data_IF_136256712984
#
_entry.id   IF_136256712984
#
_cell.length_a   1.000
_cell.length_b   1.000
_cell.length_c   1.000
_cell.angle_alpha   90.00
_cell.angle_beta   90.00
_cell.angle_gamma   90.00
#
_symmetry.space_group_name_H-M   'P 1'
#
loop_
_entity.id
_entity.type
_entity.pdbx_description
1 polymer ?
#
# COMPACT_ATOMS: atom_id res chain seq x y z
N UNK A 1 -7.27 18.38 20.59
CA UNK A 1 -7.14 20.04 20.52
C UNK A 1 -6.94 20.27 18.64
N UNK A 2 -8.87 20.50 18.53
CA UNK A 2 -8.63 20.69 16.71
C UNK A 2 -7.37 21.52 16.18
N UNK A 3 -6.37 21.16 15.50
CA UNK A 3 -5.51 21.79 14.69
C UNK A 3 -6.07 22.87 14.14
N UNK A 4 -5.16 24.29 14.49
CA UNK A 4 -5.79 25.65 14.29
C UNK A 4 -5.40 25.54 12.40
N UNK A 5 -6.43 26.07 12.13
CA UNK A 5 -6.50 25.92 10.36
C UNK A 5 -5.48 26.47 9.80
N UNK A 6 -4.48 27.60 10.29
CA UNK A 6 -3.15 27.23 9.58
C UNK A 6 -2.17 25.95 9.56
N UNK A 7 -2.18 25.27 10.68
CA UNK A 7 -1.57 23.94 10.54
C UNK A 7 -2.36 22.87 9.49
N UNK A 8 -3.30 23.32 8.81
CA UNK A 8 -3.18 22.36 7.69
C UNK A 8 -2.75 23.08 6.36
N UNK A 9 -3.24 24.47 6.16
CA UNK A 9 -2.39 24.98 5.05
C UNK A 9 -0.69 24.60 5.24
N UNK A 10 -0.19 24.61 6.20
CA UNK A 10 1.28 24.14 6.18
C UNK A 10 1.49 22.99 5.63
N UNK A 11 0.68 21.99 6.42
CA UNK A 11 0.73 20.70 5.69
C UNK A 11 0.84 20.09 4.24
N UNK A 12 -0.53 21.25 3.52
CA UNK A 12 -0.71 21.13 2.37
C UNK A 12 0.72 22.13 1.38
N UNK A 13 1.32 22.70 2.05
CA UNK A 13 2.52 23.22 1.60
C UNK A 13 3.90 22.60 1.64
N UNK A 14 3.76 21.80 2.61
CA UNK A 14 4.54 21.07 2.40
C UNK A 14 4.22 19.49 1.30
N UNK A 15 3.20 19.35 1.26
CA UNK A 15 2.86 18.07 0.27
C UNK A 15 3.49 18.92 -0.98
N UNK A 16 3.34 20.05 -1.47
CA UNK A 16 3.48 20.88 -2.52
C UNK A 16 4.36 21.03 -2.49
N UNK A 17 5.84 21.20 -2.05
CA UNK A 17 7.15 21.31 -1.78
C UNK A 17 7.63 19.52 -1.76
N UNK A 18 6.75 18.68 -1.32
CA UNK A 18 7.53 17.23 -1.70
C UNK A 18 6.89 16.59 -3.16
N UNK A 19 5.94 17.46 -4.25
CA UNK A 19 5.99 16.96 -4.94
C UNK A 19 6.69 17.73 -5.89
N UNK A 20 6.98 19.12 -5.71
CA UNK A 20 8.02 19.79 -6.64
C UNK A 20 9.41 19.14 -6.60
N UNK A 21 9.91 18.83 -5.06
CA UNK A 21 11.20 17.97 -5.19
C UNK A 21 10.90 17.20 -6.33
N UNK A 22 9.93 15.74 -6.28
CA UNK A 22 9.50 14.35 -7.11
C UNK A 22 9.17 15.11 -8.57
N UNK A 23 9.12 16.06 -8.87
CA UNK A 23 8.87 16.47 -10.54
C UNK A 23 9.86 17.19 -10.55
N UNK A 24 11.43 17.77 -9.80
CA UNK A 24 12.37 18.01 -10.05
C UNK A 24 13.65 16.95 -10.15
N UNK A 25 13.38 16.10 -9.90
CA UNK A 25 14.37 14.86 -9.98
C UNK A 25 13.87 14.06 -11.10
N UNK A 26 12.49 14.02 -11.74
CA UNK A 26 12.36 13.16 -12.79
C UNK A 26 13.18 13.51 -14.19
N UNK A 27 13.02 12.20 -14.73
CA UNK A 27 14.10 12.60 -15.82
C UNK A 27 13.67 12.22 -17.05
N UNK A 28 13.86 12.82 -18.06
CA UNK A 28 13.43 12.53 -19.70
C UNK A 28 13.94 11.29 -20.37
N UNK A 29 12.87 10.10 -20.59
CA UNK A 29 13.11 9.23 -21.59
C UNK A 29 13.52 9.49 -23.01
N UNK A 30 14.20 8.37 -23.78
CA UNK A 30 14.54 8.57 -24.98
C UNK A 30 13.17 8.26 -25.86
N UNK A 31 12.26 7.65 -25.47
CA UNK A 31 10.83 7.77 -26.23
C UNK A 31 9.75 9.15 -25.70
N UNK A 32 10.42 9.81 -25.14
CA UNK A 32 9.56 11.28 -24.66
C UNK A 32 8.69 11.23 -23.76
N UNK A 33 9.07 10.31 -22.83
CA UNK A 33 8.37 9.69 -21.52
C UNK A 33 9.09 10.61 -20.36
N UNK A 34 8.64 10.24 -19.03
CA UNK A 34 9.36 10.90 -17.49
C UNK A 34 9.51 9.60 -17.25
N UNK A 35 10.43 9.34 -16.18
CA UNK A 35 10.54 8.51 -15.42
C UNK A 35 11.83 9.02 -13.67
N UNK A 36 11.38 7.78 -12.85
CA UNK A 36 12.19 8.25 -12.03
C UNK A 36 13.08 6.86 -11.18
N UNK A 37 14.48 7.13 -11.05
CA UNK A 37 15.66 6.28 -10.28
C UNK A 37 14.81 6.03 -9.18
N UNK A 38 15.19 5.06 -8.64
CA UNK A 38 14.86 4.73 -6.87
C UNK A 38 15.65 6.11 -5.94
N UNK A 39 16.47 6.33 -6.51
CA UNK A 39 17.61 7.49 -5.30
C UNK A 39 17.88 8.55 -6.71
N UNK A 40 18.00 9.60 -6.59
CA UNK A 40 18.72 10.67 -7.62
C UNK A 40 20.02 10.26 -8.07
N UNK A 41 20.72 9.58 -7.17
CA UNK A 41 22.26 9.66 -7.48
C UNK A 41 22.06 8.21 -8.13
N UNK A 42 21.55 7.56 -9.00
CA UNK A 42 20.92 5.89 -9.09
C UNK A 42 21.60 6.45 -11.18
N UNK A 43 22.15 5.82 -11.54
CA UNK A 43 22.20 6.28 -12.89
C UNK A 43 20.95 5.39 -13.39
N UNK A 44 20.32 4.45 -13.42
CA UNK A 44 19.49 3.53 -13.90
C UNK A 44 18.03 3.78 -13.20
N UNK A 45 17.22 3.96 -14.37
CA UNK A 45 15.77 4.67 -14.31
C UNK A 45 15.16 2.47 -13.42
N UNK A 46 13.98 3.39 -12.64
CA UNK A 46 13.62 2.34 -11.97
C UNK A 46 12.10 2.22 -12.43
N UNK A 47 11.58 1.22 -13.04
CA UNK A 47 10.11 1.18 -13.53
C UNK A 47 8.83 0.77 -12.09
N UNK A 48 9.49 -0.20 -11.34
CA UNK A 48 9.00 -1.00 -9.88
C UNK A 48 8.11 0.17 -8.94
N UNK A 49 6.71 -0.61 -9.20
CA UNK A 49 6.02 0.33 -8.44
C UNK A 49 6.56 0.82 -6.42
N UNK A 50 7.61 -0.36 -6.04
CA UNK A 50 7.58 -0.22 -4.75
C UNK A 50 8.42 0.93 -4.41
N UNK A 51 9.24 1.45 -5.34
CA UNK A 51 10.87 1.84 -5.39
C UNK A 51 11.02 3.14 -6.66
N UNK A 52 9.95 3.03 -7.48
CA UNK A 52 10.14 3.69 -8.90
C UNK A 52 9.05 4.26 -9.45
N UNK A 53 8.88 4.20 -10.72
CA UNK A 53 8.18 5.43 -11.64
C UNK A 53 6.44 4.64 -11.68
N UNK A 54 6.60 3.56 -11.40
CA UNK A 54 4.98 2.91 -11.23
C UNK A 54 4.31 3.41 -10.19
N UNK A 55 4.93 3.57 -9.18
CA UNK A 55 4.45 3.88 -7.78
C UNK A 55 4.40 4.94 -7.65
N UNK A 56 5.13 6.49 -8.61
CA UNK A 56 4.64 7.89 -8.43
C UNK A 56 3.43 8.13 -9.08
N UNK A 57 3.36 7.38 -10.15
CA UNK A 57 1.90 7.31 -11.65
C UNK A 57 0.84 7.39 -10.23
N UNK A 58 0.47 6.83 -9.04
CA UNK A 58 -1.10 7.32 -8.65
C UNK A 58 -1.01 8.45 -7.33
N UNK A 59 0.31 8.83 -7.32
CA UNK A 59 0.58 9.99 -6.27
C UNK A 59 0.52 11.10 -7.32
N UNK A 60 0.83 11.20 -8.94
CA UNK A 60 0.89 12.22 -9.52
C UNK A 60 -0.83 12.41 -9.56
N UNK A 61 -1.53 11.17 -9.89
CA UNK A 61 -3.39 11.21 -10.10
C UNK A 61 -3.58 11.70 -9.30
N UNK A 62 -3.31 11.72 -7.30
CA UNK A 62 -4.00 11.96 -6.09
C UNK A 62 -3.80 13.84 -6.43
N UNK A 63 -2.30 14.07 -6.64
CA UNK A 63 -1.82 15.76 -6.91
C UNK A 63 -2.89 16.67 -7.84
N UNK A 64 -3.17 15.67 -8.61
CA UNK A 64 -4.17 16.10 -9.80
C UNK A 64 -5.26 16.30 -9.37
N UNK A 65 -6.27 15.42 -8.70
CA UNK A 65 -7.40 15.23 -8.20
C UNK A 65 -7.48 16.48 -7.03
N UNK A 66 -6.36 16.33 -5.86
CA UNK A 66 -6.51 17.47 -4.99
C UNK A 66 -6.55 18.88 -5.79
N UNK A 67 -5.21 18.88 -6.47
CA UNK A 67 -4.93 20.10 -6.91
C UNK A 67 -5.74 20.69 -8.09
N UNK A 68 -6.64 19.98 -8.67
CA UNK A 68 -7.36 20.10 -10.44
C UNK A 68 -6.16 21.08 -11.20
N UNK A 69 -4.98 20.47 -10.95
CA UNK A 69 -3.59 21.37 -12.33
C UNK A 69 -3.27 20.19 -12.88
N UNK A 70 -3.40 20.36 -14.26
CA UNK A 70 -3.07 19.30 -15.33
C UNK A 70 -1.85 18.88 -14.99
N UNK A 71 -0.58 19.79 -15.22
CA UNK A 71 0.54 19.48 -15.04
C UNK A 71 1.15 18.41 -13.94
N UNK A 72 0.19 17.86 -13.23
CA UNK A 72 0.20 16.35 -12.86
C UNK A 72 -0.03 14.84 -13.40
N UNK A 73 -1.44 15.36 -14.12
CA UNK A 73 -1.97 14.56 -15.07
C UNK A 73 -0.99 14.11 -16.29
N UNK A 74 -0.73 15.45 -17.04
CA UNK A 74 0.54 15.29 -18.04
C UNK A 74 1.94 14.45 -17.55
N UNK A 75 2.64 14.82 -16.30
CA UNK A 75 3.31 14.39 -15.49
C UNK A 75 3.14 12.63 -15.64
N UNK A 76 1.70 12.00 -15.13
CA UNK A 76 1.65 10.84 -15.24
C UNK A 76 1.37 10.20 -16.56
N UNK A 77 0.81 11.22 -17.46
CA UNK A 77 0.51 10.46 -19.02
C UNK A 77 2.29 10.06 -19.34
N UNK A 78 2.99 11.51 -19.27
CA UNK A 78 4.28 10.98 -19.28
C UNK A 78 5.00 9.53 -19.02
N UNK A 79 5.07 9.71 -17.43
CA UNK A 79 5.13 8.35 -16.90
C UNK A 79 4.70 7.16 -17.13
N UNK A 80 3.60 7.33 -17.82
CA UNK A 80 3.22 5.87 -18.31
C UNK A 80 3.72 5.47 -19.92
N UNK A 81 3.40 6.64 -20.46
CA UNK A 81 4.78 6.16 -21.87
C UNK A 81 5.89 5.55 -21.43
N UNK A 82 6.85 5.67 -20.46
CA UNK A 82 8.06 5.73 -20.03
C UNK A 82 7.85 4.06 -19.05
N UNK A 83 6.57 3.23 -18.63
CA UNK A 83 6.29 2.41 -18.37
C UNK A 83 6.07 1.45 -19.51
N UNK A 84 4.97 1.91 -20.26
CA UNK A 84 4.42 1.08 -21.72
C UNK A 84 6.11 1.01 -22.40
N UNK A 85 6.98 1.49 -22.50
CA UNK A 85 8.18 1.30 -23.00
C UNK A 85 9.54 0.22 -22.72
N UNK A 86 8.70 0.41 -21.03
CA UNK A 86 9.59 -0.67 -20.42
C UNK A 86 9.23 -1.87 -20.59
N UNK A 87 7.93 -2.42 -20.95
CA UNK A 87 6.83 -3.44 -20.63
C UNK A 87 7.77 -4.90 -21.04
N UNK A 88 8.17 -4.64 -22.05
CA UNK A 88 9.27 -5.92 -22.39
C UNK A 88 10.23 -6.53 -21.95
N UNK A 89 11.32 -5.50 -21.58
CA UNK A 89 12.46 -5.66 -21.04
C UNK A 89 12.83 -6.01 -19.34
N UNK A 90 11.16 -5.76 -18.74
CA UNK A 90 11.36 -6.42 -16.78
C UNK A 90 12.01 -7.76 -17.01
N UNK A 91 12.23 -8.09 -15.92
CA UNK A 91 12.92 -9.61 -16.18
C UNK A 91 11.49 -10.08 -14.71
N UNK A 92 10.72 -9.25 -13.97
CA UNK A 92 10.39 -9.52 -12.81
C UNK A 92 8.71 -9.65 -12.84
N UNK A 93 8.41 -10.37 -12.87
CA UNK A 93 6.82 -10.34 -13.31
C UNK A 93 6.03 -9.70 -11.70
N UNK A 94 6.02 -9.71 -10.39
CA UNK A 94 5.33 -9.79 -9.13
C UNK A 94 5.41 -7.85 -9.46
N UNK A 95 4.10 -7.57 -8.24
CA UNK A 95 3.25 -6.28 -7.73
C UNK A 95 4.32 -5.34 -7.77
N UNK A 96 4.84 -5.26 -6.61
CA UNK A 96 5.98 -4.48 -6.46
C UNK A 96 7.15 -4.33 -6.88
N UNK A 97 7.60 -5.29 -7.43
CA UNK A 97 8.85 -5.26 -8.30
C UNK A 97 9.08 -4.98 -9.54
N UNK A 98 7.36 -5.56 -10.73
CA UNK A 98 7.28 -6.46 -11.80
C UNK A 98 6.59 -5.55 -12.39
N UNK A 99 6.23 -6.95 -13.47
CA UNK A 99 4.87 -5.89 -14.91
C UNK A 99 4.35 -6.16 -13.92
N UNK A 100 3.48 -6.80 -13.26
CA UNK A 100 2.52 -6.48 -12.39
C UNK A 100 1.98 -5.03 -11.84
N UNK A 101 2.87 -4.53 -11.59
CA UNK A 101 2.99 -3.11 -11.05
C UNK A 101 2.92 -2.17 -12.00
N UNK A 102 3.49 -2.36 -12.80
CA UNK A 102 3.38 -1.03 -13.94
C UNK A 102 2.22 -1.90 -14.64
N UNK A 103 1.47 -2.85 -14.80
CA UNK A 103 0.13 -3.03 -15.15
C UNK A 103 -0.96 -2.71 -14.79
N UNK A 104 -0.83 -2.61 -13.18
CA UNK A 104 -1.37 -1.36 -12.30
C UNK A 104 -1.76 -0.12 -12.68
N UNK A 105 -0.66 0.76 -12.82
CA UNK A 105 -0.09 2.08 -12.97
C UNK A 105 -0.64 2.46 -14.19
N UNK A 106 -0.39 1.48 -15.45
CA UNK A 106 -0.98 1.70 -17.13
C UNK A 106 -2.52 1.66 -16.96
N UNK A 107 -2.93 0.65 -16.00
CA UNK A 107 -4.79 0.83 -16.17
C UNK A 107 -5.22 1.57 -15.20
N UNK A 108 -4.51 2.26 -14.37
CA UNK A 108 -4.95 3.84 -13.65
C UNK A 108 -5.02 4.67 -14.36
N UNK A 109 -4.01 4.57 -14.91
CA UNK A 109 -4.04 6.52 -16.51
C UNK A 109 -4.42 5.89 -17.30
N UNK A 110 -5.02 4.76 -17.82
CA UNK A 110 -6.06 4.21 -18.95
C UNK A 110 -7.06 5.01 -18.51
N UNK A 111 -7.80 3.98 -17.14
CA UNK A 111 -9.03 4.24 -16.54
C UNK A 111 -9.27 6.13 -16.29
N UNK A 112 -8.76 6.79 -15.25
CA UNK A 112 -8.94 8.14 -15.33
C UNK A 112 -8.18 9.17 -16.33
N UNK A 113 -7.20 9.23 -17.24
CA UNK A 113 -7.31 9.90 -18.35
C UNK A 113 -7.81 9.32 -19.49
N UNK A 114 -8.04 8.27 -19.90
CA UNK A 114 -8.49 8.12 -21.02
C UNK A 114 -7.60 7.58 -21.64
N UNK A 115 -6.29 7.64 -21.49
CA UNK A 115 -5.34 7.15 -22.57
C UNK A 115 -5.38 5.83 -22.91
N UNK A 116 -5.51 5.28 -24.42
CA UNK A 116 -5.33 4.21 -25.17
C UNK A 116 -4.20 3.17 -24.81
N UNK A 117 -3.08 4.13 -24.93
CA UNK A 117 -1.86 3.24 -25.28
C UNK A 117 -1.79 2.96 -24.03
N UNK A 118 -1.77 3.52 -22.85
CA UNK A 118 -1.39 2.95 -21.27
C UNK A 118 -2.33 1.37 -21.26
N UNK A 119 -3.86 1.87 -21.94
CA UNK A 119 -4.86 0.68 -21.86
C UNK A 119 -3.73 -0.32 -22.41
N UNK A 120 -3.26 -0.33 -23.92
CA UNK A 120 -2.99 -1.43 -24.75
C UNK A 120 -1.49 -1.84 -23.79
N UNK A 121 -0.89 -1.13 -23.03
CA UNK A 121 0.50 -1.92 -22.50
C UNK A 121 0.21 -2.42 -21.42
N UNK A 122 -0.89 -1.70 -20.53
CA UNK A 122 -1.48 -2.76 -19.71
C UNK A 122 -1.90 -4.61 -19.45
N UNK A 123 -2.48 -4.54 -20.87
CA UNK A 123 -2.91 -5.82 -21.48
C UNK A 123 -1.94 -6.41 -21.31
N UNK A 124 -0.89 -5.59 -22.51
CA UNK A 124 0.34 -7.15 -22.82
C UNK A 124 1.44 -7.18 -21.82
N UNK A 125 1.44 -6.24 -20.41
CA UNK A 125 1.91 -6.50 -19.45
C UNK A 125 1.68 -7.70 -18.79
N UNK A 126 -0.07 -8.35 -18.65
CA UNK A 126 -0.65 -8.95 -17.84
C UNK A 126 -0.60 -9.81 -18.99
N UNK A 127 -0.49 -10.00 -20.10
CA UNK A 127 -0.44 -11.49 -20.82
C UNK A 127 0.87 -11.67 -20.91
N UNK A 128 2.29 -10.85 -20.65
CA UNK A 128 3.63 -11.72 -20.71
C UNK A 128 3.53 -12.23 -19.30
N UNK A 129 3.19 -11.48 -18.28
CA UNK A 129 2.95 -12.08 -16.54
C UNK A 129 2.07 -13.44 -16.84
N UNK A 130 1.12 -13.63 -17.80
CA UNK A 130 0.14 -15.18 -18.05
C UNK A 130 0.90 -16.05 -18.60
N UNK A 131 2.16 -15.62 -19.74
CA UNK A 131 2.62 -16.61 -20.37
C UNK A 131 4.08 -17.37 -19.58
N UNK A 132 4.42 -16.56 -18.45
CA UNK A 132 5.45 -17.06 -17.24
C UNK A 132 5.19 -17.90 -16.34
N UNK A 133 4.16 -18.25 -16.53
CA UNK A 133 3.25 -18.92 -15.52
C UNK A 133 4.06 -20.46 -15.79
N UNK A 134 4.36 -21.12 -14.66
CA UNK A 134 5.04 -22.70 -14.56
C UNK A 134 4.31 -23.40 -14.39
N UNK A 135 3.01 -22.91 -13.82
CA UNK A 135 1.95 -24.02 -13.54
C UNK A 135 2.02 -23.98 -12.04
N UNK A 136 2.47 -23.43 -10.97
CA UNK A 136 2.52 -23.00 -10.23
C UNK A 136 2.99 -21.98 -9.39
N UNK A 137 3.90 -21.45 -10.03
CA UNK A 137 4.60 -19.76 -10.02
C UNK A 137 5.07 -19.22 -10.65
N UNK A 138 5.51 -17.95 -10.37
CA UNK A 138 6.64 -17.03 -11.16
C UNK A 138 8.36 -16.89 -10.73
N UNK A 139 8.40 -17.74 -9.72
CA UNK A 139 9.38 -17.44 -9.12
C UNK A 139 9.51 -17.94 -7.63
N UNK A 140 10.67 -17.86 -6.65
CA UNK A 140 10.88 -18.15 -5.31
C UNK A 140 10.02 -17.92 -4.14
N UNK A 141 9.20 -16.41 -4.43
CA UNK A 141 8.38 -15.99 -3.40
C UNK A 141 6.93 -16.56 -3.93
N UNK A 142 6.30 -16.32 -1.74
CA UNK A 142 4.93 -16.67 -2.35
C UNK A 142 4.30 -15.64 -1.63
N UNK A 143 4.92 -14.57 -1.84
CA UNK A 143 4.32 -13.56 -0.14
C UNK A 143 3.35 -12.18 -1.40
N UNK A 144 2.60 -11.39 -1.14
CA UNK A 144 2.20 -10.03 -1.36
C UNK A 144 3.60 -9.10 -2.56
N UNK A 145 4.44 -8.96 -1.86
CA UNK A 145 5.71 -8.27 -2.85
C UNK A 145 5.87 -9.10 -4.01
N UNK A 146 6.44 -9.97 -3.79
CA UNK A 146 7.23 -10.70 -5.08
C UNK A 146 6.73 -11.85 -5.73
N UNK A 147 5.94 -12.43 -4.75
CA UNK A 147 4.98 -13.59 -4.72
C UNK A 147 3.60 -13.56 -6.00
N UNK A 148 2.86 -14.92 -5.68
CA UNK A 148 1.43 -15.21 -6.37
C UNK A 148 0.77 -14.06 -5.93
N UNK A 149 0.72 -13.94 -4.55
CA UNK A 149 -0.23 -12.98 -3.63
C UNK A 149 -0.63 -11.65 -4.59
N UNK A 150 0.76 -10.80 -4.66
CA UNK A 150 0.73 -9.97 -5.36
C UNK A 150 0.32 -9.89 -6.89
N UNK A 151 1.08 -10.77 -7.90
CA UNK A 151 0.27 -11.18 -9.24
C UNK A 151 -1.11 -11.19 -8.80
N UNK A 152 -1.78 -11.65 -8.23
CA UNK A 152 -3.25 -12.21 -8.10
C UNK A 152 -3.92 -10.67 -7.80
N UNK A 153 -3.39 -10.30 -6.67
CA UNK A 153 -4.02 -9.04 -6.40
C UNK A 153 -4.29 -8.01 -7.45
N UNK A 154 -2.90 -7.98 -7.95
CA UNK A 154 -2.62 -6.76 -8.86
C UNK A 154 -3.50 -7.08 -10.11
N UNK A 155 -2.98 -7.80 -10.82
CA UNK A 155 -4.04 -8.68 -11.67
C UNK A 155 -5.75 -8.70 -11.77
N UNK A 156 -6.18 -8.96 -10.64
CA UNK A 156 -7.57 -8.16 -10.19
C UNK A 156 -7.73 -6.75 -10.43
N UNK A 157 -6.91 -6.26 -9.74
CA UNK A 157 -7.30 -4.43 -9.56
C UNK A 157 -6.92 -4.00 -11.05
N UNK A 158 -5.91 -4.57 -11.90
CA UNK A 158 -5.77 -4.47 -13.62
C UNK A 158 -6.89 -5.01 -14.36
N UNK A 159 -8.29 -5.22 -13.85
CA UNK A 159 -9.22 -6.20 -14.81
C UNK A 159 -8.86 -7.44 -15.26
N UNK A 160 -8.38 -8.17 -14.19
CA UNK A 160 -8.27 -9.67 -15.14
C UNK A 160 -8.24 -10.79 -13.85
N UNK A 161 -9.62 -11.06 -13.67
CA UNK A 161 -10.18 -11.85 -12.77
C UNK A 161 -9.37 -13.43 -12.77
N UNK A 162 -9.52 -13.92 -14.23
CA UNK A 162 -8.63 -15.04 -14.98
C UNK A 162 -7.61 -15.19 -14.13
N UNK A 163 -6.49 -14.16 -14.78
CA UNK A 163 -5.47 -14.27 -14.13
C UNK A 163 -4.91 -14.30 -12.10
N UNK A 164 -5.65 -13.33 -12.02
CA UNK A 164 -5.99 -13.01 -10.61
C UNK A 164 -6.32 -14.78 -9.81
N UNK A 165 -7.09 -15.49 -10.39
CA UNK A 165 -7.56 -16.62 -9.67
C UNK A 165 -6.43 -17.95 -10.16
N UNK A 166 -5.85 -17.38 -11.15
CA UNK A 166 -4.92 -18.46 -11.82
C UNK A 166 -3.44 -18.45 -10.64
N UNK A 167 -3.37 -17.49 -10.38
CA UNK A 167 -2.05 -16.93 -9.37
C UNK A 167 -2.82 -17.72 -7.91
N UNK A 168 -3.82 -17.48 -8.03
CA UNK A 168 -4.05 -18.07 -6.46
C UNK A 168 -4.39 -19.25 -5.98
N UNK A 169 -5.20 -20.07 -7.22
CA UNK A 169 -5.09 -21.03 -6.58
C UNK A 169 -3.72 -22.18 -6.24
N UNK A 170 -2.52 -22.37 -6.96
CA UNK A 170 -1.90 -22.52 -6.09
C UNK A 170 -1.88 -23.04 -4.55
N UNK A 171 -2.41 -21.94 -3.94
CA UNK A 171 -2.42 -21.60 -2.32
C UNK A 171 -3.43 -22.79 -1.66
N UNK A 172 -4.16 -23.17 -2.86
CA UNK A 172 -5.10 -24.61 -2.06
C UNK A 172 -4.44 -25.65 -1.53
N UNK A 173 -3.30 -26.24 -2.42
CA UNK A 173 -2.57 -27.51 -2.66
C UNK A 173 -1.01 -27.10 -1.83
N UNK A 174 -0.75 -25.63 -1.60
CA UNK A 174 1.00 -25.41 -1.07
C UNK A 174 0.57 -25.07 0.74
N UNK A 175 -0.83 -24.70 1.15
CA UNK A 175 -0.87 -24.46 2.60
C UNK A 175 -0.44 -25.50 3.61
N UNK A 176 0.78 -25.14 4.35
CA UNK A 176 1.14 -26.04 5.39
C UNK A 176 -0.32 -25.59 6.96
N UNK A 177 -0.61 -26.97 7.34
CA UNK A 177 -1.61 -27.07 7.78
C UNK A 177 -0.66 -26.78 9.44
N UNK A 178 -1.57 -25.67 10.54
CA UNK A 178 -1.47 -25.75 11.57
C UNK A 178 -2.45 -26.18 12.80
N UNK A 179 -2.04 -25.83 14.06
CA UNK A 179 -3.07 -26.49 14.80
C UNK A 179 -4.39 -25.74 15.24
N UNK A 180 -4.03 -24.17 14.40
CA UNK A 180 -5.04 -22.86 14.06
C UNK A 180 -5.94 -22.54 12.83
N UNK A 181 -5.15 -23.10 11.75
CA UNK A 181 -5.45 -22.95 10.87
C UNK A 181 -4.54 -23.11 9.56
N UNK A 182 -3.96 -22.58 8.28
CA UNK A 182 -2.91 -22.22 7.77
C UNK A 182 -2.04 -21.20 7.87
N UNK A 183 -0.63 -21.78 7.18
CA UNK A 183 -0.03 -20.67 6.81
C UNK A 183 0.92 -20.78 5.61
N UNK A 184 1.83 -20.09 5.16
CA UNK A 184 2.40 -20.85 3.85
C UNK A 184 4.10 -19.86 4.05
N UNK A 185 5.55 -20.69 3.48
CA UNK A 185 6.54 -20.50 3.82
C UNK A 185 6.90 -18.46 2.53
N UNK A 186 7.17 -17.88 3.03
CA UNK A 186 7.55 -16.57 1.82
C UNK A 186 8.22 -16.87 0.68
N UNK A 187 9.16 -17.86 0.81
CA UNK A 187 9.96 -18.45 0.24
C UNK A 187 10.41 -20.00 0.40
N UNK A 188 10.92 -20.76 -1.01
CA UNK A 188 11.27 -21.78 -0.82
C UNK A 188 12.48 -22.00 0.12
N UNK A 189 12.71 -23.23 0.97
CA UNK A 189 13.93 -23.87 1.67
C UNK A 189 14.04 -22.79 2.87
N UNK A 190 13.24 -21.59 3.47
CA UNK A 190 13.42 -21.36 4.66
C UNK A 190 12.40 -21.76 5.94
N UNK A 191 12.92 -22.15 6.80
CA UNK A 191 12.27 -22.72 8.11
C UNK A 191 11.14 -21.58 9.19
N UNK A 192 11.35 -20.26 8.57
CA UNK A 192 11.20 -19.57 9.15
C UNK A 192 9.27 -19.01 8.54
N UNK A 193 8.14 -18.82 8.89
CA UNK A 193 7.02 -18.50 8.84
C UNK A 193 6.51 -17.29 8.86
N UNK A 194 6.83 -16.01 8.11
CA UNK A 194 6.40 -14.69 8.56
C UNK A 194 4.53 -14.68 8.44
N UNK A 195 4.21 -13.61 9.14
CA UNK A 195 3.01 -13.55 9.71
C UNK A 195 2.12 -12.23 8.85
N UNK A 196 2.81 -11.52 8.72
CA UNK A 196 2.27 -9.73 8.49
C UNK A 196 2.73 -9.66 6.66
N UNK A 197 1.92 -8.73 6.31
CA UNK A 197 1.33 -8.36 4.96
C UNK A 197 2.15 -8.46 4.09
N UNK A 198 3.18 -8.08 4.29
CA UNK A 198 4.74 -7.88 3.16
C UNK A 198 4.99 -8.96 2.58
N UNK A 199 5.62 -9.55 3.71
CA UNK A 199 6.18 -11.23 3.68
C UNK A 199 5.41 -12.58 4.10
N UNK A 200 4.15 -12.66 4.80
CA UNK A 200 3.48 -13.28 5.71
C UNK A 200 2.47 -13.76 5.13
N UNK A 201 1.75 -14.43 5.81
CA UNK A 201 0.20 -14.99 5.80
C UNK A 201 -0.37 -13.93 5.09
N UNK A 202 -0.25 -12.99 6.93
CA UNK A 202 -1.17 -11.94 6.12
C UNK A 202 -1.65 -11.42 4.67
N UNK A 203 -0.44 -11.03 4.14
CA UNK A 203 -0.69 -10.58 2.80
C UNK A 203 -1.38 -11.49 1.64
N UNK A 204 -0.80 -12.84 2.07
CA UNK A 204 -1.68 -14.09 0.94
C UNK A 204 -2.96 -13.95 1.36
N UNK A 205 -3.56 -14.08 2.48
CA UNK A 205 -5.25 -14.09 3.32
C UNK A 205 -5.51 -12.35 2.36
N UNK A 206 -4.98 -11.14 2.16
CA UNK A 206 -5.72 -10.39 2.02
C UNK A 206 -5.80 -10.79 0.12
N UNK A 207 -5.09 -10.75 -0.56
CA UNK A 207 -5.05 -11.61 -1.59
C UNK A 207 -6.19 -12.62 -2.18
N UNK A 208 -6.36 -13.53 -1.26
CA UNK A 208 -7.04 -14.89 -1.28
C UNK A 208 -8.14 -14.32 -0.76
N UNK A 209 -8.62 -13.38 -0.26
CA UNK A 209 -10.15 -12.78 0.82
C UNK A 209 -10.89 -12.24 -0.48
N UNK A 210 -9.53 -11.43 -1.24
CA UNK A 210 -10.27 -10.06 -2.17
C UNK A 210 -10.62 -10.33 -3.34
N UNK A 211 -9.93 -11.29 -4.01
CA UNK A 211 -9.93 -12.37 -5.51
C UNK A 211 -11.08 -13.47 -5.08
N UNK A 212 -10.96 -13.92 -3.92
CA UNK A 212 -11.96 -15.11 -3.49
C UNK A 212 -13.64 -14.44 -3.62
N UNK A 213 -13.82 -13.04 -3.07
CA UNK A 213 -14.90 -12.23 -3.27
C UNK A 213 -15.36 -11.72 -4.46
N UNK A 214 -14.24 -10.90 -5.10
CA UNK A 214 -14.28 -10.68 -6.67
C UNK A 214 -14.63 -11.46 -7.29
N UNK A 215 -14.72 -12.76 -7.37
CA UNK A 215 -14.71 -13.99 -8.24
C UNK A 215 -15.60 -14.90 -7.89
N UNK A 216 -16.13 -14.78 -6.65
CA UNK A 216 -17.76 -15.60 -5.69
C UNK A 216 -16.61 -17.24 -6.10
N UNK A 217 -15.38 -17.24 -5.73
CA UNK A 217 -14.37 -18.13 -5.10
C UNK A 217 -14.64 -18.68 -4.08
N UNK A 218 -15.33 -18.79 -3.18
CA UNK A 218 -15.47 -19.25 -1.54
C UNK A 218 -14.62 -20.27 -1.24
N UNK A 219 -13.78 -21.34 -1.62
CA UNK A 219 -12.55 -22.16 -1.33
C UNK A 219 -11.43 -20.90 -0.95
N UNK A 220 -11.29 -19.77 -1.78
CA UNK A 220 -9.93 -19.05 -1.54
C UNK A 220 -10.95 -18.20 -0.26
N UNK A 221 -11.86 -17.70 -0.39
CA UNK A 221 -12.12 -17.31 1.29
C UNK A 221 -12.06 -17.73 2.33
N UNK A 222 -12.65 -19.26 2.60
CA UNK A 222 -12.24 -20.24 3.02
C UNK A 222 -11.12 -20.19 3.77
N UNK A 223 -9.83 -20.39 2.79
CA UNK A 223 -8.64 -20.75 2.93
C UNK A 223 -7.79 -19.23 3.12
N UNK A 224 -8.54 -18.03 3.20
CA UNK A 224 -8.12 -16.46 3.35
C UNK A 224 -8.37 -16.35 5.22
N UNK A 225 -9.44 -17.10 5.62
CA UNK A 225 -9.74 -17.48 6.85
C UNK A 225 -8.99 -17.90 7.80
N UNK A 226 -9.26 -19.31 7.30
CA UNK A 226 -7.63 -20.44 8.20
C UNK A 226 -6.45 -19.62 8.05
N UNK A 227 -6.16 -18.60 7.39
CA UNK A 227 -5.12 -17.97 7.20
C UNK A 227 -4.85 -17.25 7.88
N UNK A 228 -5.93 -16.17 8.31
CA UNK A 228 -6.33 -15.35 9.36
C UNK A 228 -6.18 -16.23 10.95
N UNK A 229 -7.03 -17.39 10.63
CA UNK A 229 -7.26 -17.96 12.19
C UNK A 229 -5.89 -18.65 12.71
N UNK A 230 -4.55 -18.74 11.87
CA UNK A 230 -3.10 -18.84 12.29
C UNK A 230 -2.21 -17.86 12.87
N UNK A 231 -3.08 -16.32 12.10
CA UNK A 231 -2.18 -15.49 13.02
C UNK A 231 -2.53 -14.94 13.77
N UNK A 232 -4.41 -15.13 13.89
CA UNK A 232 -4.87 -14.33 15.52
C UNK A 232 -4.34 -15.61 16.18
N UNK A 233 -4.36 -16.69 15.90
CA UNK A 233 -3.63 -17.78 17.44
C UNK A 233 -2.36 -17.16 17.92
N UNK A 234 -1.65 -16.60 17.31
CA UNK A 234 -0.29 -16.28 17.73
C UNK A 234 0.07 -14.79 18.65
N UNK A 235 -1.18 -13.90 18.65
CA UNK A 235 -1.36 -12.92 19.46
C UNK A 235 -0.55 -13.08 20.31
N UNK A 236 -0.01 -11.91 20.97
CA UNK A 236 0.80 -11.64 22.43
C UNK A 236 0.72 -10.81 23.30
N UNK A 237 -0.46 -9.77 22.60
CA UNK A 237 -0.90 -8.43 23.19
C UNK A 237 -1.48 -8.35 24.40
N UNK A 238 -2.30 -10.05 24.57
CA UNK A 238 -3.56 -9.83 25.04
C UNK A 238 -5.20 -9.38 24.55
N UNK A 239 -5.87 -8.85 25.77
CA UNK A 239 -7.47 -8.63 25.17
C UNK A 239 -7.82 -7.20 24.33
N UNK A 240 -6.97 -5.95 24.95
CA UNK A 240 -6.80 -4.82 24.67
C UNK A 240 -5.98 -4.45 23.45
N UNK A 241 -4.94 -5.43 23.03
CA UNK A 241 -4.01 -4.95 21.78
C UNK A 241 -4.14 -5.92 20.88
N UNK A 242 -3.31 -6.22 19.70
CA UNK A 242 -2.82 -7.47 19.11
C UNK A 242 -1.63 -7.16 18.37
N UNK A 243 -0.91 -7.99 18.65
CA UNK A 243 0.61 -8.00 18.42
C UNK A 243 1.28 -9.29 18.34
N UNK A 244 1.55 -9.53 17.03
CA UNK A 244 2.35 -10.94 16.52
C UNK A 244 3.67 -10.76 16.22
N UNK A 245 4.54 -11.61 16.53
CA UNK A 245 5.83 -11.65 16.38
C UNK A 245 6.19 -11.40 14.93
N UNK A 246 7.42 -11.24 13.98
CA UNK A 246 7.61 -11.07 12.76
C UNK A 246 7.50 -12.27 12.35
N UNK A 247 7.97 -13.90 12.58
CA UNK A 247 7.94 -14.96 12.37
C UNK A 247 8.08 -15.75 13.44
N UNK A 248 7.95 -17.19 12.95
CA UNK A 248 7.73 -18.65 14.05
C UNK A 248 8.85 -19.68 13.12
N UNK A 249 9.93 -20.11 13.55
CA UNK A 249 10.88 -19.24 14.36
C UNK A 249 11.13 -17.70 13.46
N UNK A 250 12.18 -17.30 14.52
CA UNK A 250 12.32 -16.36 14.48
C UNK A 250 13.52 -15.90 13.29
N UNK A 251 13.39 -14.99 12.22
CA UNK A 251 13.75 -15.28 11.08
C UNK A 251 15.10 -14.29 11.40
N UNK A 252 16.27 -14.55 11.24
CA UNK A 252 17.61 -13.67 11.64
C UNK A 252 17.56 -12.87 12.77
N UNK A 253 17.27 -13.69 13.81
CA UNK A 253 17.19 -12.88 14.77
C UNK A 253 18.75 -11.66 15.38
N UNK A 254 19.56 -12.33 14.74
CA UNK A 254 20.67 -11.29 14.68
C UNK A 254 20.69 -9.59 14.07
N UNK A 255 19.41 -9.41 13.04
CA UNK A 255 19.26 -8.85 12.01
C UNK A 255 17.65 -7.87 12.43
N UNK A 256 17.11 -8.83 12.44
CA UNK A 256 15.45 -8.60 12.61
C UNK A 256 14.84 -8.82 14.06
N UNK A 257 14.14 -7.56 14.59
CA UNK A 257 13.74 -7.66 15.75
C UNK A 257 12.23 -8.55 15.92
N UNK A 258 11.91 -9.11 16.63
CA UNK A 258 10.96 -9.74 17.39
C UNK A 258 9.44 -9.11 16.85
N UNK A 259 9.48 -8.07 17.09
CA UNK A 259 8.12 -6.88 16.80
C UNK A 259 8.34 -5.71 16.06
N UNK A 260 7.43 -5.69 14.83
CA UNK A 260 7.30 -4.32 14.65
C UNK A 260 5.84 -3.62 14.51
N UNK A 261 6.23 -2.25 14.16
CA UNK A 261 4.30 -1.53 14.54
C UNK A 261 4.51 -0.88 12.68
N UNK A 262 4.96 -1.09 11.85
CA UNK A 262 5.04 -0.98 10.30
C UNK A 262 3.55 -1.21 9.61
N UNK A 263 3.78 -1.04 8.25
CA UNK A 263 2.55 -1.52 7.53
C UNK A 263 3.74 -3.32 6.97
N UNK A 264 4.65 -3.13 6.43
CA UNK A 264 5.21 -4.61 5.93
C UNK A 264 5.15 -5.57 7.31
N UNK A 265 5.48 -5.13 8.16
CA UNK A 265 5.38 -6.18 9.20
C UNK A 265 4.70 -4.99 10.71
N UNK A 266 3.56 -5.66 11.32
CA UNK A 266 3.24 -5.32 12.27
C UNK A 266 1.64 -4.54 11.77
N UNK A 267 0.91 -4.60 13.37
CA UNK A 267 -0.53 -3.94 13.32
C UNK A 267 -1.00 -3.11 12.29
N UNK A 268 -0.01 -2.28 11.88
CA UNK A 268 -0.84 -1.33 10.85
C UNK A 268 -0.66 -1.87 9.72
N UNK A 269 -0.32 -2.88 9.28
CA UNK A 269 -0.80 -3.56 8.16
C UNK A 269 -1.59 -4.31 8.19
N UNK A 270 -1.26 -5.17 9.63
CA UNK A 270 -2.32 -6.31 9.65
C UNK A 270 -4.14 -5.91 9.85
N UNK A 271 -3.96 -4.50 10.61
CA UNK A 271 -5.66 -3.82 10.55
C UNK A 271 -6.40 -3.80 9.26
N UNK A 272 -5.16 -3.83 7.74
CA UNK A 272 -5.98 -3.66 6.78
C UNK A 272 -6.53 -4.59 6.39
N UNK A 273 -5.99 -5.87 6.57
CA UNK A 273 -6.17 -7.29 6.49
C UNK A 273 -7.43 -7.56 6.78
N UNK A 274 -7.61 -7.21 8.23
CA UNK A 274 -8.62 -7.86 9.09
C UNK A 274 -10.30 -6.50 8.82
N UNK A 275 -9.81 -4.89 8.29
CA UNK A 275 -10.78 -4.52 7.77
C UNK A 275 -11.40 -4.77 6.32
N UNK A 276 -10.69 -5.68 5.80
CA UNK A 276 -11.38 -6.25 4.62
C UNK A 276 -11.81 -7.75 5.11
N UNK A 277 -11.49 -8.20 5.58
CA UNK A 277 -12.42 -9.64 6.25
C UNK A 277 -13.53 -8.58 6.87
N UNK A 278 -13.33 -8.10 7.94
CA UNK A 278 -14.75 -7.52 7.97
C UNK A 278 -16.11 -7.27 7.19
N UNK A 279 -15.08 -6.74 5.95
CA UNK A 279 -15.93 -6.07 4.60
C UNK A 279 -16.50 -7.43 4.16
N UNK A 280 -15.71 -8.14 3.67
CA UNK A 280 -16.13 -9.71 3.38
C UNK A 280 -17.34 -10.51 3.86
N UNK A 281 -16.90 -10.52 5.02
CA UNK A 281 -17.99 -11.48 6.12
C UNK A 281 -18.94 -11.09 6.85
N UNK A 282 -18.49 -9.83 6.73
CA UNK A 282 -19.48 -9.06 7.85
C UNK A 282 -19.73 -9.77 9.76
N UNK A 283 -18.35 -10.17 9.80
CA UNK A 283 -18.23 -10.77 11.15
C UNK A 283 -17.74 -9.67 11.99
N UNK A 284 -18.09 -9.43 13.28
CA UNK A 284 -17.62 -8.34 14.15
C UNK A 284 -16.14 -8.27 15.07
N UNK A 285 -15.58 -9.46 14.67
CA UNK A 285 -14.97 -10.29 15.43
C UNK A 285 -13.89 -9.79 14.56
N UNK A 286 -13.57 -9.27 13.42
CA UNK A 286 -12.68 -8.65 12.30
C UNK A 286 -12.43 -7.24 12.44
N UNK A 287 -13.84 -6.73 12.90
CA UNK A 287 -13.46 -5.15 13.19
C UNK A 287 -12.98 -4.93 14.85
N UNK A 288 -13.38 -5.78 15.31
CA UNK A 288 -12.42 -5.83 16.68
C UNK A 288 -11.15 -6.03 16.73
N UNK A 289 -10.49 -7.08 15.88
CA UNK A 289 -9.40 -7.23 15.84
C UNK A 289 -8.55 -6.18 15.00
N UNK A 290 -9.01 -5.03 14.08
CA UNK A 290 -8.94 -3.87 13.45
C UNK A 290 -8.22 -2.86 14.29
N UNK A 291 -9.45 -2.52 15.55
CA UNK A 291 -9.58 -1.89 16.81
C UNK A 291 -8.32 -2.21 17.65
N UNK A 292 -8.18 -3.36 18.01
CA UNK A 292 -7.03 -3.48 18.57
C UNK A 292 -5.23 -3.52 18.21
N UNK A 293 -5.37 -3.73 16.93
CA UNK A 293 -4.55 -3.31 15.89
C UNK A 293 -4.01 -1.71 16.12
N UNK A 294 -5.49 -0.98 15.92
CA UNK A 294 -5.14 0.67 16.62
C UNK A 294 -4.61 0.90 17.80
N UNK A 295 -5.76 0.49 18.68
CA UNK A 295 -4.81 0.27 20.17
C UNK A 295 -3.33 0.22 20.15
N UNK A 296 -3.12 -1.08 19.83
CA UNK A 296 -1.02 -1.86 19.79
C UNK A 296 -0.78 -0.23 19.06
N UNK A 297 -1.22 0.37 17.88
CA UNK A 297 -0.15 1.10 17.33
C UNK A 297 -0.24 2.31 18.20
N UNK A 298 -1.40 3.15 18.92
CA UNK A 298 -1.54 4.81 19.20
C UNK A 298 -0.88 4.21 20.71
N UNK A 299 -0.58 3.13 20.94
CA UNK A 299 -0.10 2.99 22.87
C UNK A 299 1.80 2.51 22.68
N UNK A 300 1.76 2.51 21.49
CA UNK A 300 3.65 1.54 21.23
C UNK A 300 4.92 2.35 21.24
N UNK A 301 4.37 4.45 21.28
CA UNK A 301 5.16 4.91 21.70
C UNK A 301 5.72 5.46 20.09
N UNK A 302 5.19 5.46 19.39
CA UNK A 302 5.01 5.84 17.83
C UNK A 302 4.30 7.24 17.66
N UNK A 303 5.17 7.98 17.37
CA UNK A 303 6.18 8.27 16.40
C UNK A 303 7.77 7.99 16.71
N UNK A 304 8.20 7.72 18.25
CA UNK A 304 9.27 7.98 18.66
C UNK A 304 10.09 6.34 18.09
N UNK A 305 11.48 6.93 17.58
CA UNK A 305 12.11 6.17 17.21
C UNK A 305 12.88 5.15 18.40
N UNK A 306 11.62 4.12 18.96
CA UNK A 306 12.44 3.30 19.64
C UNK A 306 13.08 1.80 19.45
N UNK A 307 13.65 1.43 20.39
CA UNK A 307 13.82 0.13 19.76
C UNK A 307 13.91 -0.96 21.18
N UNK A 308 12.81 -1.92 20.72
CA UNK A 308 12.75 -2.30 19.39
C UNK A 308 11.44 -2.53 19.07
N UNK A 309 11.27 -2.54 17.86
CA UNK A 309 9.97 -2.41 17.27
C UNK A 309 9.86 -0.92 15.95
N UNK A 310 10.17 0.15 16.20
CA UNK A 310 10.26 1.13 15.58
C UNK A 310 11.24 1.25 14.03
N UNK A 311 11.57 1.35 13.24
CA UNK A 311 12.62 1.41 12.61
C UNK A 311 12.87 2.57 12.07
N UNK A 312 13.70 3.86 11.87
CA UNK A 312 13.90 5.27 11.77
C UNK A 312 13.65 5.06 10.21
N UNK A 313 12.19 5.08 9.90
CA UNK A 313 11.79 5.52 8.24
C UNK A 313 10.36 6.42 8.67
N UNK A 314 10.61 7.37 7.59
CA UNK A 314 9.11 8.04 6.76
C UNK A 314 8.68 7.25 5.86
N UNK A 315 9.28 6.58 5.17
CA UNK A 315 8.02 5.65 3.98
C UNK A 315 7.17 5.18 4.75
N UNK A 316 5.86 4.65 3.49
CA UNK A 316 4.67 4.13 3.57
C UNK A 316 4.87 2.85 4.03
N UNK A 317 5.81 2.26 3.75
CA UNK A 317 5.89 0.56 4.08
C UNK A 317 5.96 0.17 5.74
N UNK A 318 7.08 1.09 6.02
CA UNK A 318 7.50 0.73 7.57
C UNK A 318 7.76 1.97 8.26
N UNK A 319 7.18 3.35 7.93
CA UNK A 319 7.81 4.34 8.65
C UNK A 319 6.42 5.14 9.19
N UNK A 320 6.92 6.71 9.64
CA UNK A 320 6.07 7.52 9.69
C UNK A 320 4.59 7.18 9.02
N UNK A 321 4.77 7.38 7.83
CA UNK A 321 3.77 7.87 6.48
C UNK A 321 3.15 6.36 6.59
N UNK A 322 3.41 5.50 6.59
CA UNK A 322 2.33 3.90 6.90
C UNK A 322 1.95 3.85 7.84
N UNK A 323 1.76 4.38 9.16
CA UNK A 323 1.01 4.35 10.17
C UNK A 323 -0.31 5.52 10.07
N UNK A 324 0.37 6.85 9.49
CA UNK A 324 -0.55 7.93 8.95
C UNK A 324 -1.52 7.53 8.07
N UNK A 325 -1.27 6.27 7.41
CA UNK A 325 -2.30 5.77 6.39
C UNK A 325 -3.03 5.08 6.61
N UNK A 326 -3.05 4.52 7.90
CA UNK A 326 -4.11 3.78 8.92
C UNK A 326 -4.80 5.03 9.71
N UNK A 327 -4.12 6.09 10.01
CA UNK A 327 -4.90 6.70 11.30
C UNK A 327 -5.94 7.70 9.49
N UNK A 328 -5.74 8.09 8.74
CA UNK A 328 -6.74 8.44 7.93
C UNK A 328 -7.75 7.20 7.23
N UNK A 329 -7.27 6.05 6.85
CA UNK A 329 -8.32 5.18 7.10
C UNK A 329 -9.45 4.85 8.22
N UNK A 330 -9.20 5.13 9.35
CA UNK A 330 -9.97 5.21 10.60
C UNK A 330 -10.52 6.50 10.53
N UNK A 331 -9.84 7.44 10.30
CA UNK A 331 -10.76 8.68 10.15
C UNK A 331 -11.70 8.86 9.03
N UNK A 332 -11.82 7.94 7.53
CA UNK A 332 -12.79 8.37 6.99
C UNK A 332 -13.70 6.85 7.20
N UNK A 333 -13.46 5.91 7.94
CA UNK A 333 -14.18 4.97 8.54
C UNK A 333 -15.62 5.73 9.76
N UNK A 334 -14.96 6.20 10.61
CA UNK A 334 -15.17 6.23 11.88
C UNK A 334 -15.76 7.91 12.00
N UNK A 335 -15.53 8.83 11.15
CA UNK A 335 -15.64 10.22 11.42
C UNK A 335 -15.17 10.41 12.36
N UNK A 336 -15.25 11.65 12.89
CA UNK A 336 -14.72 12.60 13.98
C UNK A 336 -14.60 11.82 15.15
N UNK A 337 -13.56 11.05 15.43
CA UNK A 337 -13.17 10.71 16.63
C UNK A 337 -11.87 11.57 16.96
N UNK A 338 -12.18 12.67 17.42
CA UNK A 338 -11.05 13.23 17.71
C UNK A 338 -9.51 12.94 18.24
N UNK A 339 -9.52 11.16 19.47
CA UNK A 339 -8.33 11.03 19.59
C UNK A 339 -7.18 10.61 18.07
N UNK A 340 -8.03 9.75 16.98
CA UNK A 340 -7.60 9.65 15.76
C UNK A 340 -6.59 10.79 15.40
N UNK A 341 -7.67 12.35 15.16
CA UNK A 341 -7.18 12.91 14.42
C UNK A 341 -6.29 13.64 15.21
N UNK A 342 -6.34 13.87 16.73
CA UNK A 342 -4.95 14.09 17.87
C UNK A 342 -3.46 12.89 17.29
N UNK A 343 -3.82 11.38 17.08
CA UNK A 343 -2.54 11.08 16.61
C UNK A 343 -2.28 11.49 15.73
N UNK A 344 -3.33 11.31 14.26
CA UNK A 344 -2.50 11.63 12.55
C UNK A 344 -1.93 12.78 12.53
N UNK A 345 -2.38 13.74 13.81
CA UNK A 345 -1.93 14.98 13.70
C UNK A 345 0.00 15.46 14.19
N UNK A 346 -0.46 14.28 15.39
CA UNK A 346 1.47 14.15 15.75
C UNK A 346 1.99 12.99 14.89
N UNK A 347 1.63 12.61 13.84
CA UNK A 347 2.04 11.64 12.76
C UNK A 347 2.77 13.04 12.04
N UNK A 348 2.10 13.33 11.89
CA UNK A 348 2.26 14.51 10.24
C UNK A 348 3.18 15.69 10.85
N UNK A 349 3.23 15.65 12.33
CA UNK A 349 4.39 16.75 12.95
C UNK A 349 5.73 16.19 12.78
N UNK A 350 5.46 14.68 13.17
CA UNK A 350 6.93 14.19 12.97
C UNK A 350 7.06 14.33 11.61
N UNK A 351 6.81 14.50 10.43
CA UNK A 351 7.23 13.97 9.04
C UNK A 351 7.30 15.58 9.06
N UNK A 352 6.83 16.40 9.38
CA UNK A 352 7.15 18.00 8.91
C UNK A 352 8.29 18.66 9.35
N UNK A 353 8.57 17.91 10.89
CA UNK A 353 9.87 17.97 11.58
C UNK A 353 11.08 17.40 10.99
N UNK A 354 11.07 16.53 9.93
CA UNK A 354 11.77 15.23 9.50
C UNK A 354 12.20 15.69 8.13
N UNK A 355 11.40 16.77 7.50
CA UNK A 355 11.59 17.13 6.11
C UNK A 355 12.59 17.75 5.96
N UNK A 356 14.06 17.30 4.85
CA UNK A 356 14.94 18.44 4.60
C UNK A 356 14.02 19.54 3.95
N UNK A 357 13.97 20.55 4.22
CA UNK A 357 13.16 21.66 3.17
C UNK A 357 15.10 22.75 2.55
N UNK A 358 14.59 22.87 0.88
CA UNK A 358 15.51 23.77 0.51
C UNK A 358 14.72 24.43 -1.10
N UNK A 359 15.66 25.16 -1.51
CA UNK A 359 15.26 25.62 -2.83
C UNK A 359 14.66 24.39 -3.80
N UNK A 360 15.32 23.06 -3.59
CA UNK A 360 14.32 22.42 -4.57
C UNK A 360 13.15 22.13 -4.07
N UNK A 361 12.90 21.87 -3.22
CA UNK A 361 11.54 21.32 -2.28
C UNK A 361 12.08 20.72 -1.13
N UNK A 362 10.21 19.62 -0.80
CA UNK A 362 10.66 19.05 0.84
C UNK A 362 10.99 17.48 -0.03
N UNK A 363 12.01 17.20 1.05
CA UNK A 363 12.09 15.07 1.25
C UNK A 363 12.26 14.95 2.06
N UNK A 364 11.96 13.43 2.49
CA UNK A 364 12.96 12.71 3.48
C UNK A 364 13.84 11.72 3.31
N UNK A 365 14.85 11.40 4.14
CA UNK A 365 15.95 10.91 4.32
C UNK A 365 15.69 9.66 5.56
N UNK A 366 15.86 8.17 4.85
CA UNK A 366 15.77 6.92 6.06
C UNK A 366 16.90 6.63 6.66
N UNK A 367 17.01 6.18 7.72
CA UNK A 367 18.33 5.89 8.59
C UNK A 367 18.46 4.44 8.44
N UNK A 368 19.64 3.85 7.78
CA UNK A 368 20.15 2.52 8.05
C UNK A 368 21.46 2.39 9.56
N UNK A 369 20.53 1.95 10.26
CA UNK A 369 21.97 2.24 11.47
C UNK A 369 22.67 1.30 11.09
N UNK A 370 23.23 0.37 10.49
CA UNK A 370 24.12 -0.59 10.03
C UNK A 370 24.65 -0.07 9.12
N UNK A 371 24.59 0.93 8.59
CA UNK A 371 25.13 1.45 7.07
C UNK A 371 26.30 3.01 7.96
N UNK A 372 27.44 3.22 7.14
CA UNK A 372 28.27 4.60 7.25
C UNK A 372 28.29 5.00 6.28
N UNK A 373 27.49 6.26 5.91
CA UNK A 373 26.78 6.88 6.86
C UNK A 373 25.76 6.66 6.87
N UNK A 374 24.96 6.44 8.15
CA UNK A 374 23.38 5.80 8.71
C UNK A 374 22.41 6.58 7.65
N UNK A 375 22.65 8.07 6.97
CA UNK A 375 21.81 8.37 6.90
C UNK A 375 21.55 7.99 5.63
N UNK A 376 20.25 7.66 4.78
CA UNK A 376 20.76 7.37 3.11
C UNK A 376 19.92 8.70 2.53
N UNK A 377 20.19 8.63 1.34
CA UNK A 377 19.46 9.70 0.16
C UNK A 377 18.08 9.02 0.08
N UNK A 378 17.39 10.69 0.04
CA UNK A 378 15.68 10.64 -0.29
C UNK A 378 15.66 9.87 -1.17
N UNK A 379 14.40 8.83 -1.25
CA UNK A 379 14.39 8.45 -2.29
C UNK A 379 13.24 8.79 -3.21
N UNK A 380 12.61 8.41 -4.07
CA UNK A 380 11.82 8.97 -5.08
C UNK A 380 10.20 8.09 -5.11
N UNK A 381 10.66 6.62 -4.54
CA UNK A 381 8.90 5.83 -4.93
C UNK A 381 7.85 5.57 -3.95
N UNK A 382 7.54 5.43 -3.68
CA UNK A 382 6.31 4.86 -2.93
C UNK A 382 6.03 4.08 -1.50
N UNK A 383 6.96 3.47 -1.57
CA UNK A 383 7.17 2.73 -0.53
C UNK A 383 7.98 3.31 0.40
N UNK A 384 9.20 3.63 0.09
CA UNK A 384 10.19 4.22 0.89
C UNK A 384 10.87 5.69 1.00
N UNK A 385 10.15 5.99 -0.52
CA UNK A 385 10.49 7.56 -0.89
C UNK A 385 9.50 8.46 -0.24
N UNK A 386 9.73 9.88 -1.09
CA UNK A 386 8.89 11.05 -1.41
C UNK A 386 7.16 10.53 -1.65
N UNK A 387 7.10 10.01 -2.59
CA UNK A 387 5.54 9.64 -2.91
C UNK A 387 4.96 9.23 -1.82
N UNK A 388 5.23 8.23 -1.54
CA UNK A 388 4.18 7.64 -0.35
C UNK A 388 3.92 8.89 0.21
N UNK A 389 4.90 9.76 1.55
CA UNK A 389 4.83 10.05 2.20
C UNK A 389 3.73 11.18 1.62
N UNK A 390 4.51 12.14 0.02
CA UNK A 390 3.31 13.58 -0.07
C UNK A 390 2.26 12.76 -0.43
N UNK A 391 1.74 11.25 -0.48
CA UNK A 391 0.35 11.04 -0.64
C UNK A 391 -0.20 10.93 0.66
N UNK A 392 0.18 10.02 1.43
CA UNK A 392 0.08 10.46 2.74
C UNK A 392 -0.67 11.90 3.18
N UNK A 393 0.54 13.02 3.31
CA UNK A 393 -0.13 14.40 4.11
C UNK A 393 -1.31 15.00 2.67
N UNK A 394 -1.35 14.59 1.26
CA UNK A 394 -2.44 14.93 0.91
C UNK A 394 -3.70 14.21 1.51
N UNK A 395 -4.01 13.15 1.65
CA UNK A 395 -5.04 12.35 2.11
C UNK A 395 -5.18 12.80 3.50
N UNK A 396 -4.20 13.31 3.99
CA UNK A 396 -4.42 13.98 5.71
C UNK A 396 -5.38 15.26 5.62
N UNK A 397 -4.76 16.11 4.56
CA UNK A 397 -5.13 17.57 3.99
C UNK A 397 -6.47 17.27 3.48
N UNK A 398 -7.14 16.66 3.14
CA UNK A 398 -8.84 16.06 2.05
C UNK A 398 -9.35 15.75 3.47
N UNK A 399 -8.94 14.60 4.44
CA UNK A 399 -9.85 14.33 5.44
C UNK A 399 -9.93 15.37 6.59
N UNK A 400 -9.23 16.54 6.49
CA UNK A 400 -9.18 17.40 7.43
C UNK A 400 -10.71 18.59 7.12
N UNK A 401 -10.21 18.77 5.92
CA UNK A 401 -10.93 19.86 4.64
C UNK A 401 -12.38 19.58 4.83
N UNK A 402 -12.90 18.09 4.75
CA UNK A 402 -14.45 17.71 4.51
C UNK A 402 -14.96 18.31 5.72
N UNK A 403 -14.66 18.19 6.99
CA UNK A 403 -14.73 18.66 8.16
C UNK A 403 -15.30 19.72 8.23
N UNK A 404 -14.71 20.96 7.80
CA UNK A 404 -15.19 22.18 7.06
C UNK A 404 -16.26 22.51 6.69
N UNK A 405 -16.14 22.14 5.31
CA UNK A 405 -17.59 22.65 4.93
C UNK A 405 -19.23 22.15 5.14
N UNK A 406 -19.08 21.02 5.98
CA UNK A 406 -20.04 20.21 6.46
C UNK A 406 -21.22 21.42 6.94
N UNK A 407 -21.19 22.52 7.07
CA UNK A 407 -22.07 23.51 7.34
C UNK A 407 -21.95 24.82 7.06
N UNK A 408 -23.00 24.70 5.13
CA UNK A 408 -24.01 25.19 4.59
C UNK A 408 -23.98 24.41 2.81
N UNK A 409 -25.43 23.69 2.85
CA UNK A 409 -25.77 23.48 1.98
C UNK A 409 -25.71 22.24 1.20
N UNK A 410 -26.96 21.94 0.66
CA UNK A 410 -27.27 20.35 -0.38
C UNK A 410 -25.71 20.63 -1.61
N UNK A 411 -25.30 19.87 -1.67
CA UNK A 411 -24.35 19.46 -3.09
C UNK A 411 -24.18 17.54 -3.23
N UNK A 412 -25.19 17.20 -4.15
CA UNK A 412 -24.97 15.89 -5.00
C UNK A 412 -23.52 16.09 -5.89
N UNK A 413 -22.02 16.10 -5.00
CA UNK A 413 -21.50 16.14 -6.05
C UNK A 413 -21.11 14.21 -5.65
N UNK A 414 -20.45 13.62 -6.99
CA UNK A 414 -20.19 12.23 -6.72
C UNK A 414 -18.89 12.22 -6.56
N UNK A 415 -18.50 11.65 -5.19
CA UNK A 415 -17.14 11.35 -5.00
C UNK A 415 -16.93 9.63 -5.46
N UNK A 416 -15.58 9.89 -6.66
CA UNK A 416 -15.09 8.24 -7.04
C UNK A 416 -13.63 8.07 -6.20
N UNK A 417 -13.92 7.60 -4.92
CA UNK A 417 -13.30 7.07 -4.25
C UNK A 417 -12.39 5.97 -5.20
N UNK A 418 -11.50 6.14 -5.96
CA UNK A 418 -10.70 4.93 -6.03
C UNK A 418 -9.29 5.07 -5.03
N UNK A 419 -9.58 5.71 -4.13
CA UNK A 419 -8.33 5.53 -2.85
C UNK A 419 -7.23 4.35 -3.17
N UNK A 420 -5.88 4.46 -3.88
CA UNK A 420 -4.87 3.65 -4.07
C UNK A 420 -4.17 2.67 -2.63
N UNK A 421 -4.97 3.18 -2.07
CA UNK A 421 -4.72 2.29 -0.80
C UNK A 421 -5.39 0.73 -1.38
N UNK A 422 -4.85 -0.21 -0.90
CA UNK A 422 -5.77 -1.22 -1.09
C UNK A 422 -6.44 -1.21 0.37
N UNK A 423 -7.18 -0.55 0.38
CA UNK A 423 -8.48 -0.23 0.66
C UNK A 423 -9.71 0.34 -0.26
N UNK A 424 -10.57 -0.65 0.56
CA UNK A 424 -11.44 -1.56 -0.47
C UNK A 424 -13.16 -0.96 -0.35
N UNK A 425 -13.16 0.38 -0.99
CA UNK A 425 -14.60 1.02 -0.89
C UNK A 425 -14.94 0.42 -2.33
N UNK A 426 -15.77 -0.37 -2.32
CA UNK A 426 -17.01 -1.11 -3.08
C UNK A 426 -17.59 0.54 -3.61
N UNK A 427 -18.52 0.88 -4.87
CA UNK A 427 -19.00 2.24 -5.09
C UNK A 427 -20.55 0.89 -5.14
N UNK A 428 -21.24 1.34 -3.80
CA UNK A 428 -23.01 0.45 -3.54
C UNK A 428 -23.37 1.39 -5.08
N UNK A 429 -23.31 0.21 -5.78
CA UNK A 429 -23.63 0.09 -7.67
C UNK A 429 -25.34 -0.87 -7.59
N UNK A 430 -26.35 -0.67 -7.19
CA UNK A 430 -27.50 -1.84 -7.98
C UNK A 430 -27.95 -2.95 -7.64
N UNK A 431 -27.74 -3.33 -6.29
CA UNK A 431 -28.90 -4.48 -6.38
C UNK A 431 -29.94 -4.86 -6.83
N UNK A 432 -30.00 -5.43 -8.11
CA UNK A 432 -31.30 -5.58 -8.93
C UNK A 432 -32.17 -6.04 -7.74
N UNK A 433 -33.72 -5.37 -7.29
CA UNK A 433 -34.35 -5.70 -7.11
C UNK A 433 -34.93 -7.29 -7.22
N UNK A 434 -35.37 -8.20 -6.80
CA UNK A 434 -36.05 -9.28 -7.37
C UNK A 434 -37.20 -9.01 -7.98
N UNK A 435 -38.01 -9.19 -8.75
CA UNK A 435 -39.49 -8.87 -9.49
C UNK A 435 -40.29 -9.52 -7.83
N UNK A 436 -41.20 -8.78 -7.61
CA UNK A 436 -42.63 -8.63 -6.46
C UNK A 436 -43.36 -9.44 -7.89
N UNK A 437 -43.29 -10.80 -7.43
CA UNK A 437 -45.11 -11.50 -7.33
C UNK A 437 -45.17 -12.74 -6.30
#
# INVERSE_FOLDING_TARGET
>A
MRAAPGAVDEVEELAVEGLRWLTGVARGTAGGGLAWATRPSDDSLNPAFYSGTAGIVPVLLEAWRHFGDDSHADAALLAARSLADLVDGVDDDSLCFGRTGMALALRTVHAELGDPAAGAAADRALRLVRARFDGTRWGELFELMGGNAGIGLGALLSGDPELAVLALEPYLRTAEQTAAGVHWPHRTGVEARLHHISHGTLGIVLALARVGDATDRADLVELALAGAADVVARDEAGPEGFLVRHSTPQFRPELIEPFSYGWCHGPTGDAQVFRLLRDITADPAWAALADRCWHTVTHSGLPQRLRPGFWDNNGRCCGTAGVLALACDRIGEQGEQQDTYDFAHVLVTDLAARAIRDGEGARWSNVEHRATPTDLEPQTGWAMGNAGIVRELLRFVRLHGHSHDAGHGDVHGFDFDFDFDFDFGQPVGQRQQPPLN
#
